data_IF_647140165516
#
_entry.id   IF_647140165516
#
_cell.length_a   1.000
_cell.length_b   1.000
_cell.length_c   1.000
_cell.angle_alpha   90.00
_cell.angle_beta   90.00
_cell.angle_gamma   90.00
#
_symmetry.space_group_name_H-M   'P 1'
#
loop_
_entity.id
_entity.type
_entity.pdbx_description
1 polymer ?
#
# COMPACT_ATOMS: atom_id res chain seq x y z
N UNK A 1 11.68 1.16 10.41
CA UNK A 1 11.35 1.05 9.73
C UNK A 1 10.25 0.20 10.13
N UNK A 2 8.99 -0.08 9.46
CA UNK A 2 7.87 -0.86 9.67
C UNK A 2 7.54 -1.83 8.27
N UNK A 3 6.81 -1.99 7.90
CA UNK A 3 6.27 -3.17 7.14
C UNK A 3 4.65 -3.67 7.42
N UNK A 4 4.03 -3.40 6.10
CA UNK A 4 2.57 -3.87 5.65
C UNK A 4 2.31 -5.12 4.79
N UNK A 5 1.22 -5.78 5.29
CA UNK A 5 1.31 -6.38 3.92
C UNK A 5 -0.30 -6.32 3.48
N UNK A 6 -0.09 -6.10 2.12
CA UNK A 6 -1.19 -5.87 1.13
C UNK A 6 -2.55 -7.40 1.37
N UNK A 7 -3.68 -6.98 1.68
CA UNK A 7 -4.45 -7.53 1.55
C UNK A 7 -5.22 -7.85 0.63
N UNK A 8 -5.97 -9.28 0.04
CA UNK A 8 -6.84 -9.54 -0.88
C UNK A 8 -7.51 -8.26 -2.03
N UNK A 9 -7.80 -8.26 -0.78
CA UNK A 9 -9.49 -7.22 -0.77
C UNK A 9 -9.03 -5.85 -1.38
N UNK A 10 -7.96 -5.71 -1.13
CA UNK A 10 -7.40 -4.04 -1.58
C UNK A 10 -7.79 -3.14 -2.30
N UNK A 11 -8.27 -2.08 -2.38
CA UNK A 11 -8.78 -1.15 -3.99
C UNK A 11 -7.58 -0.80 -4.62
N UNK A 12 -6.54 -0.89 -4.03
CA UNK A 12 -5.98 -0.16 -5.05
C UNK A 12 -4.56 -1.11 -5.48
N UNK A 13 -4.99 -2.67 -5.62
CA UNK A 13 -4.46 -3.82 -6.31
C UNK A 13 -4.19 -3.35 -7.84
N UNK A 14 -3.12 -3.79 -8.35
CA UNK A 14 -2.21 -3.28 -9.60
C UNK A 14 -2.18 -1.85 -10.16
N UNK A 15 -2.46 -1.16 -8.99
CA UNK A 15 -2.06 0.15 -9.36
C UNK A 15 -0.93 0.61 -8.65
N UNK A 16 -0.17 1.70 -9.34
CA UNK A 16 1.12 2.27 -8.94
C UNK A 16 0.79 3.43 -7.62
N UNK A 17 2.35 3.70 -6.93
CA UNK A 17 2.43 4.10 -5.58
C UNK A 17 2.10 5.75 -6.45
N UNK A 18 2.72 6.05 -7.55
CA UNK A 18 2.58 7.35 -7.44
C UNK A 18 0.62 7.79 -7.91
N UNK A 19 -0.35 6.85 -8.79
CA UNK A 19 -1.67 6.90 -8.97
C UNK A 19 -2.52 6.93 -7.28
N UNK A 20 -1.94 5.78 -6.33
CA UNK A 20 -2.25 5.55 -5.61
C UNK A 20 -2.63 7.09 -4.17
N UNK A 21 -1.11 7.91 -4.82
CA UNK A 21 -0.95 8.97 -4.02
C UNK A 21 -0.33 8.72 -2.61
N UNK A 22 0.07 7.94 -2.31
CA UNK A 22 0.74 6.73 -0.92
C UNK A 22 1.17 7.24 -0.25
N UNK A 23 2.22 8.39 -1.14
CA UNK A 23 3.03 9.07 0.17
C UNK A 23 2.09 9.92 0.94
N UNK A 24 1.23 11.10 -0.21
CA UNK A 24 -0.04 12.23 0.42
C UNK A 24 -0.55 11.13 1.44
N UNK A 25 -1.22 10.37 1.03
CA UNK A 25 -2.18 9.31 1.69
C UNK A 25 -1.41 9.12 3.57
N UNK A 26 -0.53 8.44 3.46
CA UNK A 26 0.19 7.98 4.38
C UNK A 26 1.29 8.53 5.24
N UNK A 27 2.17 9.73 4.72
CA UNK A 27 3.11 10.11 5.13
C UNK A 27 4.50 9.56 5.12
N UNK A 28 3.82 7.71 4.23
CA UNK A 28 5.18 6.90 4.47
C UNK A 28 5.88 6.71 3.59
N UNK A 29 7.28 6.51 3.40
CA UNK A 29 8.34 6.44 2.39
C UNK A 29 8.35 4.94 2.02
N UNK A 30 8.20 4.58 1.18
CA UNK A 30 8.14 3.05 0.93
C UNK A 30 9.87 2.99 0.04
N UNK A 31 9.65 1.75 1.22
CA UNK A 31 11.62 1.64 0.97
C UNK A 31 11.80 0.49 -0.04
N UNK A 32 11.07 -0.80 0.29
CA UNK A 32 11.42 -1.67 -1.12
C UNK A 32 9.52 -2.20 -0.99
N UNK A 33 9.38 -2.88 -1.61
CA UNK A 33 8.56 -4.26 -2.04
C UNK A 33 8.85 -5.18 -1.71
N UNK A 34 8.36 -6.35 -0.98
CA UNK A 34 8.65 -7.42 -1.59
C UNK A 34 7.79 -8.64 -1.77
N UNK A 35 7.95 -9.43 -2.98
CA UNK A 35 7.04 -10.49 -2.99
C UNK A 35 7.74 -11.60 -3.79
N UNK A 36 7.33 -12.36 -2.93
CA UNK A 36 7.66 -13.70 -2.16
C UNK A 36 8.94 -14.01 -2.23
N UNK A 37 9.84 -14.17 -3.08
CA UNK A 37 11.48 -14.00 -2.39
C UNK A 37 12.20 -12.75 -2.86
N UNK A 38 11.51 -12.31 -3.98
CA UNK A 38 12.26 -11.07 -4.63
C UNK A 38 11.99 -9.54 -4.20
N UNK A 39 13.14 -8.72 -3.80
CA UNK A 39 12.31 -7.30 -3.22
C UNK A 39 12.95 -6.38 -4.44
N UNK A 40 12.02 -5.51 -4.42
CA UNK A 40 11.77 -4.34 -5.17
C UNK A 40 12.53 -3.09 -4.73
N UNK A 41 13.46 -3.02 -4.35
CA UNK A 41 14.26 -1.65 -3.83
C UNK A 41 14.15 -0.30 -3.94
N UNK A 42 13.64 0.68 -3.28
CA UNK A 42 13.60 1.68 -3.65
C UNK A 42 12.41 2.00 -4.37
N UNK A 43 11.29 1.56 -4.76
CA UNK A 43 10.04 1.87 -5.92
C UNK A 43 9.91 3.06 -6.13
N UNK A 44 9.44 3.50 -7.30
CA UNK A 44 9.44 4.47 -7.77
C UNK A 44 8.15 4.65 -8.07
N UNK A 45 7.65 5.80 -8.48
CA UNK A 45 6.30 5.89 -8.67
C UNK A 45 5.58 5.27 -9.28
N UNK A 46 6.03 4.40 -10.25
CA UNK A 46 5.30 3.45 -11.57
C UNK A 46 5.26 2.21 -10.72
N UNK A 47 6.03 2.03 -9.77
CA UNK A 47 5.68 0.70 -9.01
C UNK A 47 4.34 -0.01 -8.35
N UNK A 48 3.82 -1.11 -8.76
CA UNK A 48 2.32 -1.45 -8.36
C UNK A 48 2.34 -2.25 -7.41
N UNK A 49 1.84 -2.32 -6.98
CA UNK A 49 1.18 -3.02 -5.50
C UNK A 49 -0.09 -4.00 -5.73
N UNK A 50 0.43 -5.75 -5.41
CA UNK A 50 -0.27 -6.08 -5.60
C UNK A 50 -0.73 -7.37 -4.42
N UNK A 51 -1.84 -8.11 -4.45
CA UNK A 51 -2.15 -8.94 -3.25
C UNK A 51 -0.79 -9.48 -2.47
N UNK A 52 -0.77 -9.46 -1.45
CA UNK A 52 0.45 -10.43 -0.59
C UNK A 52 1.71 -9.96 -0.54
N UNK A 53 1.65 -9.09 -1.26
CA UNK A 53 3.11 -7.90 -1.32
C UNK A 53 3.45 -7.46 0.19
N UNK A 54 4.18 -7.65 0.48
CA UNK A 54 4.66 -6.95 2.06
C UNK A 54 5.24 -5.40 1.46
N UNK A 55 4.81 -4.50 2.00
CA UNK A 55 5.22 -2.79 1.94
C UNK A 55 6.55 -2.65 3.03
N UNK A 56 7.39 -2.65 2.93
CA UNK A 56 8.84 -1.89 3.95
C UNK A 56 8.61 -0.59 3.19
N UNK A 57 8.71 0.33 4.46
CA UNK A 57 8.18 1.63 4.73
C UNK A 57 8.99 2.12 6.12
N UNK A 58 9.31 3.51 5.96
CA UNK A 58 10.10 4.67 6.87
C UNK A 58 9.06 5.72 7.07
N UNK A 59 8.90 5.58 8.15
CA UNK A 59 7.86 6.69 8.58
C UNK A 59 7.64 6.97 10.32
N UNK A 60 7.03 7.71 10.23
CA UNK A 60 6.57 8.30 12.23
C UNK A 60 5.64 6.83 12.41
N UNK A 61 5.56 7.03 13.92
CA UNK A 61 4.49 6.17 14.31
C UNK A 61 2.66 6.44 13.26
N UNK A 62 2.71 7.46 13.45
CA UNK A 62 1.15 8.47 13.18
C UNK A 62 1.73 7.85 11.45
N UNK A 63 2.02 7.42 10.82
CA UNK A 63 2.29 7.41 9.10
C UNK A 63 2.03 5.60 9.38
N UNK A 64 2.56 4.76 10.12
CA UNK A 64 2.25 3.13 10.32
C UNK A 64 1.03 3.40 10.07
N UNK A 65 0.31 3.70 11.45
CA UNK A 65 -1.41 3.77 11.46
C UNK A 65 -2.28 4.01 10.22
N UNK A 66 -1.32 5.07 9.02
CA UNK A 66 -2.25 5.57 7.90
C UNK A 66 -1.82 4.74 7.48
N UNK A 67 -0.78 3.79 7.11
CA UNK A 67 -0.36 2.51 5.90
C UNK A 67 -1.04 1.75 6.29
N UNK A 68 -1.31 1.23 7.29
CA UNK A 68 -2.27 0.63 7.95
C UNK A 68 -3.84 0.71 7.86
N UNK A 69 -4.20 1.58 7.53
CA UNK A 69 -5.49 2.17 7.64
C UNK A 69 -5.56 1.54 6.19
N UNK A 70 -4.83 2.65 5.27
CA UNK A 70 -4.69 2.74 3.57
C UNK A 70 -4.87 1.55 2.92
N UNK A 71 -3.92 0.60 3.09
CA UNK A 71 -4.43 -1.26 2.71
C UNK A 71 -5.30 -1.96 3.26
N UNK A 72 -6.05 -1.44 4.15
CA UNK A 72 -7.38 -1.94 4.64
C UNK A 72 -8.21 -1.20 4.03
N UNK A 73 -8.08 -0.50 3.30
CA UNK A 73 -9.30 0.03 2.68
C UNK A 73 -9.92 -0.86 1.03
N UNK A 74 -11.14 -1.59 1.55
CA UNK A 74 -11.93 -2.32 0.42
C UNK A 74 -12.16 -1.73 -0.70
N UNK A 75 -11.87 -2.83 -2.03
CA UNK A 75 -13.05 -2.11 -3.35
C UNK A 75 -14.07 -1.53 -2.87
N UNK A 76 -14.35 -0.63 -3.44
CA UNK A 76 -15.43 -0.53 -3.76
C UNK A 76 -16.77 -1.25 -4.34
N UNK A 77 -17.81 -2.00 -4.59
CA UNK A 77 -18.06 -2.95 -5.19
C UNK A 77 -19.39 -2.27 -5.47
N UNK A 78 -19.44 -1.03 -5.55
CA UNK A 78 -20.91 -0.52 -5.63
C UNK A 78 -21.75 -0.86 -4.35
N UNK A 79 -22.03 -0.63 -4.46
CA UNK A 79 -22.63 -1.11 -3.45
C UNK A 79 -22.61 -0.52 -2.48
N UNK A 80 -22.40 -1.02 -2.35
CA UNK A 80 -22.40 -0.64 -1.71
C UNK A 80 -22.73 0.04 -0.89
N UNK A 81 -23.04 0.27 -0.99
CA UNK A 81 -23.50 1.06 -0.40
C UNK A 81 -24.05 1.80 -0.15
N UNK A 82 -24.32 1.41 -0.01
CA UNK A 82 -25.26 2.15 0.08
C UNK A 82 -26.08 2.93 0.20
N UNK A 83 -26.27 3.06 0.52
CA UNK A 83 -26.31 3.63 0.87
C UNK A 83 -27.45 3.43 0.89
#
# INVERSE_FOLDING_TARGET
>A
TFSCRVPDGWYGIGKNLGDLRFWQATGATVAAIRRGTTDILSPGPYAELYAGDTVIFVGEKKAKEAVERFLNTEQETGSGKGP
#
